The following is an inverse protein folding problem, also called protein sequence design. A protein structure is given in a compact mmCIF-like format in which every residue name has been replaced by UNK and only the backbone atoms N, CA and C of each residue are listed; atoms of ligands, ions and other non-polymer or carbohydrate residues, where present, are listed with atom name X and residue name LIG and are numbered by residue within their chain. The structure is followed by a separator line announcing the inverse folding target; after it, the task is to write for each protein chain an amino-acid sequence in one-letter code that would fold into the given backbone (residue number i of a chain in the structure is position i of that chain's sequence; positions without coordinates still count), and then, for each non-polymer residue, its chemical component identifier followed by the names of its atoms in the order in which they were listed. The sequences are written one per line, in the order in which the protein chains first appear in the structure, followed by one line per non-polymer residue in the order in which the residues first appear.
data_IF_745446217240
#
_entry.id   IF_745446217240
#
_cell.length_a   1.000
_cell.length_b   1.000
_cell.length_c   1.000
_cell.angle_alpha   90.00
_cell.angle_beta   90.00
_cell.angle_gamma   90.00
#
_symmetry.space_group_name_H-M   'P 1'
#
loop_
_entity.id
_entity.type
_entity.pdbx_description
1 polymer ?
#
# COMPACT_ATOMS: atom_id res chain seq x y z
N UNK A 1 10.30 8.40 7.29
CA UNK A 1 10.33 6.65 7.00
C UNK A 1 10.56 6.51 5.58
N UNK A 2 12.08 5.61 5.51
CA UNK A 2 12.50 4.70 4.58
C UNK A 2 11.36 3.53 4.38
N UNK A 3 11.02 3.65 3.12
CA UNK A 3 10.01 2.69 2.69
C UNK A 3 10.76 1.53 1.68
N UNK A 4 10.33 0.79 1.94
CA UNK A 4 11.30 -0.43 0.15
C UNK A 4 10.11 -0.73 -0.42
N UNK A 5 10.31 -0.18 -1.94
CA UNK A 5 9.43 -0.13 -3.00
C UNK A 5 9.22 -2.21 -2.96
N UNK A 6 8.39 -2.15 -3.14
CA UNK A 6 7.65 -3.76 -3.19
C UNK A 6 6.68 -4.17 -3.98
N UNK A 7 6.68 -4.69 -5.36
CA UNK A 7 5.25 -5.10 -6.24
C UNK A 7 5.05 -6.66 -5.81
N UNK A 8 5.21 -7.55 -4.89
CA UNK A 8 4.97 -8.56 -4.26
C UNK A 8 4.04 -7.99 -3.17
N UNK A 9 3.84 -6.66 -2.45
CA UNK A 9 3.53 -6.43 -1.47
C UNK A 9 2.06 -5.95 -2.08
N UNK A 10 0.71 -6.41 -1.59
CA UNK A 10 -0.41 -5.47 -1.82
C UNK A 10 -0.61 -4.55 -1.52
N UNK A 11 -0.23 -4.13 0.28
CA UNK A 11 -0.28 -2.88 1.39
C UNK A 11 0.60 -2.13 1.30
N UNK A 12 0.97 -1.10 2.02
CA UNK A 12 2.07 -0.70 2.59
C UNK A 12 1.98 -1.09 3.69
N UNK A 13 3.01 -1.48 4.45
CA UNK A 13 3.58 -1.71 5.91
C UNK A 13 4.08 -1.11 6.22
N UNK A 14 3.81 -0.74 7.56
CA UNK A 14 4.67 0.35 8.23
C UNK A 14 5.30 -0.80 9.84
N UNK A 15 6.29 -0.28 9.92
CA UNK A 15 6.71 -1.14 11.14
C UNK A 15 6.03 -0.92 12.51
N UNK A 16 6.48 -1.52 13.81
CA UNK A 16 6.02 -1.77 14.53
C UNK A 16 6.04 0.05 15.26
N UNK A 17 7.11 0.43 15.63
CA UNK A 17 7.96 1.50 16.35
C UNK A 17 7.25 2.68 15.29
N UNK A 18 6.93 2.85 14.06
CA UNK A 18 6.44 3.81 13.09
C UNK A 18 5.19 3.76 13.06
N UNK A 19 4.09 2.69 13.29
CA UNK A 19 2.56 2.57 13.15
C UNK A 19 2.42 3.62 14.64
N UNK A 20 3.36 2.84 15.94
CA UNK A 20 3.05 3.83 16.96
C UNK A 20 3.07 4.78 17.80
N UNK A 21 4.40 5.28 16.54
CA UNK A 21 5.00 6.90 17.05
C UNK A 21 3.95 7.76 16.25
N UNK A 22 3.15 6.85 15.04
CA UNK A 22 2.23 7.91 14.60
C UNK A 22 0.47 7.60 14.88
N UNK A 23 0.76 6.80 16.57
CA UNK A 23 -0.97 7.09 16.98
C UNK A 23 -1.54 6.10 16.71
N UNK A 24 -1.06 5.35 15.10
CA UNK A 24 -2.04 4.70 14.25
C UNK A 24 -2.93 3.50 15.37
N UNK A 25 -4.19 3.02 15.10
CA UNK A 25 -4.69 1.87 15.31
C UNK A 25 -5.28 1.40 14.39
N UNK A 26 -5.58 0.22 14.47
CA UNK A 26 -6.22 -0.69 13.50
C UNK A 26 -7.36 -0.49 13.60
N UNK A 27 -7.90 -0.49 11.91
CA UNK A 27 -9.58 -0.11 12.01
C UNK A 27 -10.56 -1.52 11.67
N UNK A 28 -9.84 -2.44 11.36
CA UNK A 28 -10.36 -3.89 11.51
C UNK A 28 -9.19 -4.56 10.93
N UNK A 29 -9.68 -6.11 11.09
CA UNK A 29 -8.38 -7.32 11.27
C UNK A 29 -8.67 -7.72 9.67
N UNK A 30 -7.97 -7.92 8.82
CA UNK A 30 -7.23 -8.71 7.68
C UNK A 30 -6.33 -9.79 8.26
N UNK A 31 -7.01 -10.99 6.41
CA UNK A 31 -6.11 -11.89 6.69
C UNK A 31 -4.64 -11.55 5.72
N UNK A 32 -4.04 -11.59 5.58
CA UNK A 32 -2.44 -11.59 4.45
C UNK A 32 -2.11 -13.06 4.21
N UNK A 33 -1.37 -13.59 3.11
CA UNK A 33 -1.08 -14.75 2.82
C UNK A 33 0.83 -13.68 2.51
N UNK A 34 1.62 -14.49 2.80
CA UNK A 34 2.72 -13.99 3.12
C UNK A 34 3.54 -14.71 1.87
N UNK A 35 4.95 -14.06 1.34
CA UNK A 35 5.61 -15.02 0.14
C UNK A 35 5.59 -16.17 0.37
N UNK A 36 5.61 -17.14 1.20
CA UNK A 36 5.89 -18.83 1.62
C UNK A 36 4.71 -19.10 1.95
N UNK A 37 3.68 -18.34 1.60
CA UNK A 37 2.27 -18.95 1.19
C UNK A 37 1.44 -19.24 2.88
N UNK A 38 2.11 -18.74 3.89
CA UNK A 38 1.41 -18.53 5.26
C UNK A 38 0.45 -17.83 5.69
N UNK A 39 -0.77 -17.50 6.09
CA UNK A 39 -1.54 -17.12 6.73
C UNK A 39 -1.80 -16.46 7.89
N UNK A 40 -1.43 -14.86 7.68
CA UNK A 40 -1.17 -14.02 8.71
C UNK A 40 -2.46 -12.99 9.15
N UNK A 41 -2.78 -13.06 10.45
CA UNK A 41 -3.96 -11.79 11.08
C UNK A 41 -3.05 -10.56 11.11
N UNK A 42 -3.23 -9.26 10.87
CA UNK A 42 -2.78 -8.01 11.23
C UNK A 42 -3.92 -6.94 11.38
N UNK A 43 -3.49 -5.65 12.13
CA UNK A 43 -4.46 -4.72 11.67
C UNK A 43 -3.96 -3.71 10.62
N UNK A 44 -5.05 -3.50 10.10
CA UNK A 44 -5.42 -2.55 9.02
C UNK A 44 -5.72 -1.44 9.29
N UNK A 45 -4.75 -0.05 9.55
CA UNK A 45 -5.48 1.08 9.34
C UNK A 45 -5.14 2.32 7.89
N UNK A 46 -5.65 3.61 7.98
CA UNK A 46 -5.25 4.11 7.04
C UNK A 46 -4.10 5.50 7.74
N UNK A 47 -3.29 5.59 6.42
CA UNK A 47 -2.52 6.91 6.65
C UNK A 47 -2.30 7.78 5.77
N UNK A 48 -2.01 9.11 5.83
CA UNK A 48 -1.35 10.15 4.87
C UNK A 48 -0.48 10.07 4.46
N UNK A 49 0.07 10.15 3.14
CA UNK A 49 1.64 9.85 2.64
C UNK A 49 1.68 10.93 1.93
N UNK A 50 2.97 11.57 2.19
CA UNK A 50 3.71 12.48 1.16
C UNK A 50 4.59 11.92 0.19
N UNK A 51 4.39 11.80 -0.66
CA UNK A 51 5.56 11.41 -1.93
C UNK A 51 5.93 12.77 -2.25
N UNK A 52 7.46 12.90 -3.15
CA UNK A 52 8.17 14.24 -3.31
C UNK A 52 7.74 14.40 -4.70
N UNK A 53 7.14 15.98 -4.65
CA UNK A 53 6.44 15.88 -5.80
C UNK A 53 4.81 15.52 -6.79
N UNK A 54 4.60 14.32 -5.87
CA UNK A 54 3.11 14.32 -6.51
C UNK A 54 2.12 14.15 -5.12
N UNK A 55 2.45 15.05 -4.21
CA UNK A 55 1.32 15.21 -3.21
C UNK A 55 1.32 14.34 -1.98
N UNK A 56 0.33 14.40 -0.54
CA UNK A 56 -0.63 14.15 -0.12
C UNK A 56 -1.50 12.96 -0.64
N UNK A 57 -1.92 11.91 -0.24
CA UNK A 57 -3.22 11.17 -0.35
C UNK A 57 -3.04 10.04 0.82
N UNK A 58 -4.13 9.72 1.23
CA UNK A 58 -4.57 8.54 2.25
C UNK A 58 -4.47 7.26 1.51
N UNK A 59 -4.13 6.12 1.94
CA UNK A 59 -3.67 4.93 1.96
C UNK A 59 -4.34 4.28 2.91
N UNK A 60 -4.26 2.52 2.48
CA UNK A 60 -4.64 1.86 3.87
C UNK A 60 -3.08 1.29 3.66
N UNK A 61 -2.93 1.22 5.19
CA UNK A 61 -1.68 0.51 5.44
C UNK A 61 -1.93 -0.64 6.57
N UNK A 62 -1.37 -1.57 6.89
CA UNK A 62 -1.17 -2.26 7.82
C UNK A 62 -0.07 -2.27 8.64
N UNK A 63 -0.61 -2.53 9.62
CA UNK A 63 -0.02 -1.98 11.12
C UNK A 63 1.28 -3.99 11.23
N UNK A 64 2.67 -3.71 11.34
CA UNK A 64 3.40 -4.21 11.23
C UNK A 64 3.49 -5.02 12.62
N UNK A 65 4.16 -6.06 12.48
CA UNK A 65 4.66 -6.63 13.87
C UNK A 65 6.24 -7.03 13.75
N UNK A 66 6.79 -7.48 15.17
CA UNK A 66 8.17 -7.72 15.01
C UNK A 66 8.52 -8.21 13.99
N UNK A 67 9.65 -7.59 13.56
CA UNK A 67 10.43 -8.31 11.89
C UNK A 67 10.00 -8.27 10.85
N UNK A 68 8.87 -7.28 11.11
CA UNK A 68 7.91 -6.53 9.45
C UNK A 68 8.95 -5.76 8.74
N UNK A 69 8.83 -5.39 7.82
CA UNK A 69 9.73 -4.29 7.36
C UNK A 69 8.88 -3.01 6.65
N UNK A 70 9.16 -1.70 6.34
CA UNK A 70 8.63 -0.76 5.98
C UNK A 70 8.70 -0.92 4.30
N UNK A 71 7.32 -1.23 3.96
CA UNK A 71 7.46 -1.82 2.58
C UNK A 71 6.56 -0.44 2.00
N UNK A 72 6.74 -0.26 1.11
CA UNK A 72 5.45 0.73 0.26
C UNK A 72 4.48 -0.22 -1.09
N UNK A 73 3.49 -0.89 -0.51
CA UNK A 73 2.92 -1.39 -1.45
C UNK A 73 2.15 -0.91 -2.84
N UNK A 74 1.59 -1.70 -4.01
CA UNK A 74 1.14 -1.94 -4.97
C UNK A 74 -0.52 -0.98 -4.99
N UNK A 75 -0.98 -0.97 -4.04
CA UNK A 75 -2.21 -0.54 -3.48
C UNK A 75 -1.87 1.52 -3.51
N UNK A 76 -0.60 1.89 -2.52
CA UNK A 76 -0.58 2.89 -2.53
C UNK A 76 0.18 3.35 -3.72
N UNK A 77 1.16 3.10 -4.31
CA UNK A 77 1.60 3.30 -5.92
C UNK A 77 0.48 3.46 -6.61
N UNK A 78 -0.86 2.83 -7.11
CA UNK A 78 -1.86 2.87 -7.83
C UNK A 78 -2.54 4.30 -7.34
N UNK A 79 -2.50 4.32 -6.11
CA UNK A 79 -2.75 5.60 -5.68
C UNK A 79 -2.38 7.18 -5.92
N UNK A 80 -1.16 6.94 -6.09
CA UNK A 80 -0.24 7.97 -6.69
C UNK A 80 -0.08 7.92 -8.27
N UNK A 81 -1.12 7.13 -8.80
CA UNK A 81 -1.02 7.20 -10.54
C UNK A 81 0.35 6.18 -11.12
N UNK A 82 1.10 5.53 -9.54
CA UNK A 82 2.43 5.02 -10.33
C UNK A 82 2.22 3.41 -10.34
N UNK A 83 3.28 2.84 -11.10
CA UNK A 83 3.93 1.14 -11.15
C UNK A 83 5.02 1.13 -10.94
N UNK A 84 5.60 0.16 -10.21
CA UNK A 84 7.00 -0.19 -10.42
C UNK A 84 7.22 -1.19 -11.35
N UNK A 85 8.08 -0.48 -12.27
CA UNK A 85 9.24 -1.97 -13.54
C UNK A 85 9.32 -2.65 -13.03
N UNK A 86 9.73 -4.13 -12.39
CA UNK A 86 10.19 -4.49 -12.02
C UNK A 86 11.49 -5.20 -12.63
N UNK A 87 11.56 -5.05 -13.79
CA UNK A 87 13.19 -5.33 -14.67
C UNK A 87 14.63 -4.28 -14.39
N UNK A 88 13.56 -3.02 -14.27
CA UNK A 88 14.43 -1.81 -14.05
C UNK A 88 14.61 -1.12 -12.86
N UNK A 89 13.89 -1.57 -12.12
CA UNK A 89 13.69 -1.59 -10.56
C UNK A 89 13.29 0.15 -10.81
N UNK A 90 13.05 0.75 -11.23
CA UNK A 90 12.06 2.20 -11.43
C UNK A 90 11.06 2.35 -11.49
N UNK A 91 10.19 3.27 -10.92
CA UNK A 91 8.86 3.99 -10.93
C UNK A 91 8.59 4.23 -12.18
N UNK A 92 7.31 3.97 -12.63
CA UNK A 92 6.88 4.65 -13.85
C UNK A 92 5.32 5.43 -13.58
N UNK A 93 4.97 6.72 -14.31
CA UNK A 93 3.50 6.86 -14.20
C UNK A 93 2.55 5.76 -15.09
N UNK A 94 1.66 4.95 -14.50
CA UNK A 94 0.44 4.27 -14.06
C UNK A 94 -0.46 4.82 -15.70
N UNK A 95 -0.46 3.53 -16.80
CA UNK A 95 -2.00 4.09 -17.74
C UNK A 95 -3.41 3.89 -16.89
N UNK A 96 -3.79 4.96 -16.62
CA UNK A 96 -5.22 4.76 -15.67
C UNK A 96 -6.44 5.30 -17.23
N UNK A 97 -7.06 3.65 -17.07
CA UNK A 97 -8.31 3.50 -17.79
C UNK A 97 -9.49 4.40 -16.98
N UNK A 98 -10.52 5.41 -17.64
CA UNK A 98 -11.87 5.78 -17.28
C UNK A 98 -12.42 4.46 -18.17
N UNK A 99 -13.37 4.09 -17.67
CA UNK A 99 -14.59 3.22 -18.18
C UNK A 99 -16.08 4.04 -18.44
N UNK A 100 -16.54 4.48 -19.73
CA UNK A 100 -17.29 5.24 -20.62
C UNK A 100 -18.33 4.22 -20.35
N UNK A 101 -19.24 3.60 -19.48
CA UNK A 101 -20.81 2.84 -19.41
C UNK A 101 -22.14 3.77 -19.78
N UNK A 102 -22.60 3.42 -20.74
CA UNK A 102 -24.00 4.03 -21.00
C UNK A 102 -24.45 2.57 -20.70
N UNK A 103 -24.87 2.84 -19.08
CA UNK A 103 -26.24 1.44 -18.97
C UNK A 103 -27.79 2.24 -19.27
N UNK A 104 -28.08 1.65 -20.17
CA UNK A 104 -29.78 1.58 -20.21
C UNK A 104 -29.90 0.11 -19.98
N UNK A 105 -30.26 1.22 -18.57
CA UNK A 105 -31.77 -0.17 -17.94
C UNK A 105 -32.95 -0.19 -19.01
N UNK A 106 -33.57 -1.21 -19.33
CA UNK A 106 -34.68 -2.29 -20.36
C UNK A 106 -35.15 -2.70 -19.04
#
# INVERSE_FOLDING_TARGET
VNLLVDSGATYTVLKKEVWEYLGLRPLRRVTLILADGTRVERGLSEAILELPGLGEYHTPVILGEEGDENILGTVTLEIFGLVLDPLRRELRPMRVLMMRSTISWS
#
